data_IF_768113515836
#
_entry.id   IF_768113515836
#
_cell.length_a   1.000
_cell.length_b   1.000
_cell.length_c   1.000
_cell.angle_alpha   90.00
_cell.angle_beta   90.00
_cell.angle_gamma   90.00
#
_symmetry.space_group_name_H-M   'P 1'
#
loop_
_entity.id
_entity.type
_entity.pdbx_description
1 polymer ?
#
# COMPACT_ATOMS: atom_id res chain seq x y z
N UNK A 1 7.37 15.69 -0.94
CA UNK A 1 6.61 15.24 -0.71
C UNK A 1 4.92 15.47 -1.24
N UNK A 2 4.59 16.23 -1.09
CA UNK A 2 3.17 16.91 -1.80
C UNK A 2 3.23 16.99 -3.36
N UNK A 3 4.27 16.94 -4.25
CA UNK A 3 3.82 16.69 -5.50
C UNK A 3 3.53 15.08 -5.79
N UNK A 4 4.57 14.32 -5.17
CA UNK A 4 4.58 12.11 -5.26
C UNK A 4 2.86 12.19 -4.58
N UNK A 5 2.60 12.86 -3.83
CA UNK A 5 0.98 12.54 -3.32
C UNK A 5 0.08 13.11 -4.04
N UNK A 6 -0.15 14.24 -4.77
CA UNK A 6 -1.15 14.66 -5.52
C UNK A 6 -1.12 13.86 -6.99
N UNK A 7 0.42 13.74 -7.83
CA UNK A 7 0.53 12.61 -8.90
C UNK A 7 -0.43 11.07 -8.13
N UNK A 8 0.46 10.60 -7.14
CA UNK A 8 -0.15 9.44 -7.08
C UNK A 8 -1.78 9.18 -6.54
N UNK A 9 -2.49 9.93 -5.83
CA UNK A 9 -3.59 9.88 -5.91
C UNK A 9 -4.58 10.43 -7.45
N UNK A 10 -4.11 11.61 -7.95
CA UNK A 10 -4.66 11.32 -9.54
C UNK A 10 -4.72 9.81 -10.36
N UNK A 11 -3.51 9.25 -10.00
CA UNK A 11 -3.49 7.98 -10.51
C UNK A 11 -4.24 6.84 -9.66
N UNK A 12 -4.34 7.14 -7.98
CA UNK A 12 -5.37 5.92 -7.84
C UNK A 12 -6.65 6.18 -8.00
N UNK A 13 -7.44 7.66 -8.02
CA UNK A 13 -8.67 7.64 -9.17
C UNK A 13 -8.45 7.10 -10.33
N UNK A 14 -7.70 7.35 -11.27
CA UNK A 14 -7.69 7.08 -12.54
C UNK A 14 -7.53 5.81 -13.06
N UNK A 15 -6.75 5.12 -11.97
CA UNK A 15 -7.00 3.57 -12.01
C UNK A 15 -8.34 3.01 -11.52
N UNK A 16 -9.08 3.43 -10.24
CA UNK A 16 -9.99 3.14 -9.75
C UNK A 16 -11.27 3.25 -10.82
N UNK A 17 -11.26 4.31 -11.32
CA UNK A 17 -12.34 4.99 -12.60
C UNK A 17 -12.16 3.83 -13.67
N UNK A 18 -11.01 3.35 -14.15
CA UNK A 18 -10.72 2.82 -15.70
C UNK A 18 -10.97 1.01 -15.05
N UNK A 19 -10.30 0.69 -13.58
CA UNK A 19 -10.19 -0.74 -13.45
C UNK A 19 -11.76 -1.57 -13.81
N UNK A 20 -13.13 -1.24 -14.10
CA UNK A 20 -14.26 -1.62 -14.53
C UNK A 20 -13.92 -2.44 -15.85
N UNK A 21 -13.12 -1.25 -16.59
CA UNK A 21 -13.24 -1.68 -18.15
C UNK A 21 -12.12 -2.31 -18.16
N UNK A 22 -10.81 -2.36 -17.78
CA UNK A 22 -9.47 -2.39 -17.73
C UNK A 22 -9.47 -4.27 -18.11
N UNK A 23 -10.04 -4.85 -16.76
CA UNK A 23 -9.91 -6.40 -16.98
C UNK A 23 -10.86 -6.95 -17.98
N UNK A 24 -12.07 -6.64 -18.05
CA UNK A 24 -12.52 -7.36 -19.75
C UNK A 24 -12.19 -6.81 -21.01
N UNK A 25 -11.46 -5.64 -21.02
CA UNK A 25 -10.41 -5.06 -22.06
C UNK A 25 -9.35 -5.76 -22.22
N UNK A 26 -8.48 -6.19 -21.05
CA UNK A 26 -7.18 -6.65 -21.66
C UNK A 26 -7.38 -8.18 -21.13
N UNK A 27 -8.15 -9.10 -20.50
CA UNK A 27 -8.31 -10.42 -19.77
C UNK A 27 -9.45 -11.13 -20.18
N UNK A 28 -10.24 -10.43 -21.08
CA UNK A 28 -11.90 -10.80 -21.10
C UNK A 28 -12.80 -11.08 -19.74
N UNK A 29 -14.16 -11.41 -20.13
CA UNK A 29 -15.28 -11.03 -19.56
C UNK A 29 -15.19 -11.95 -17.99
N UNK A 30 -14.74 -12.91 -18.36
CA UNK A 30 -14.14 -14.00 -17.31
C UNK A 30 -13.23 -13.70 -15.88
N UNK A 31 -12.46 -12.55 -16.19
CA UNK A 31 -11.72 -11.30 -15.25
C UNK A 31 -12.08 -10.24 -15.01
N UNK A 32 -13.82 -10.01 -14.64
CA UNK A 32 -14.17 -9.25 -13.91
C UNK A 32 -13.87 -8.72 -12.47
N UNK A 33 -13.67 -10.08 -11.96
CA UNK A 33 -13.67 -10.02 -10.38
C UNK A 33 -12.23 -9.34 -10.17
N UNK A 34 -11.21 -9.83 -11.24
CA UNK A 34 -9.66 -9.32 -10.92
C UNK A 34 -10.08 -7.69 -10.89
N UNK A 35 -10.96 -6.76 -12.13
CA UNK A 35 -11.40 -5.43 -11.66
C UNK A 35 -11.62 -4.70 -10.31
N UNK A 36 -11.84 -5.75 -9.95
CA UNK A 36 -12.64 -5.21 -8.41
C UNK A 36 -11.48 -5.24 -7.28
N UNK A 37 -10.66 -6.23 -7.68
CA UNK A 37 -9.10 -6.02 -6.71
C UNK A 37 -8.21 -5.02 -7.57
N UNK A 38 -8.12 -5.02 -8.40
CA UNK A 38 -7.43 -3.61 -8.58
C UNK A 38 -8.33 -2.38 -8.25
N UNK A 39 -8.97 -2.22 -8.12
CA UNK A 39 -9.61 -0.92 -7.50
C UNK A 39 -9.53 -1.00 -6.19
N UNK A 40 -9.53 -2.08 -5.42
CA UNK A 40 -9.47 -2.24 -4.29
C UNK A 40 -8.39 -1.74 -3.76
N UNK A 41 -6.64 -2.22 -4.62
CA UNK A 41 -5.84 -2.26 -4.25
C UNK A 41 -5.12 -0.33 -5.07
N UNK A 42 -6.10 0.48 -5.46
CA UNK A 42 -5.58 1.94 -5.45
C UNK A 42 -5.45 2.71 -4.10
N UNK A 43 -5.89 2.10 -2.87
CA UNK A 43 -5.47 3.33 -1.47
C UNK A 43 -4.62 2.42 -1.33
N UNK A 44 -4.14 1.82 -1.66
CA UNK A 44 -2.73 1.07 -0.95
C UNK A 44 -1.48 1.64 -1.74
N UNK A 45 -1.77 2.19 -2.66
CA UNK A 45 -0.79 2.74 -3.49
C UNK A 45 -0.70 4.38 -3.37
N UNK A 46 -1.63 4.70 -2.61
CA UNK A 46 -1.27 6.13 -1.93
C UNK A 46 -0.46 5.91 -0.73
N UNK A 47 -0.81 4.70 0.52
CA UNK A 47 -0.03 4.83 1.77
C UNK A 47 1.31 4.37 0.90
N UNK A 48 1.74 3.04 0.03
CA UNK A 48 3.17 2.80 -0.42
C UNK A 48 3.75 4.38 -0.80
N UNK A 49 2.93 4.94 -1.63
CA UNK A 49 3.98 6.44 -2.43
C UNK A 49 4.63 6.97 -0.98
N UNK A 50 3.17 7.68 -0.22
CA UNK A 50 3.75 8.20 1.47
C UNK A 50 5.02 7.52 2.04
N UNK A 51 5.18 6.27 2.01
CA UNK A 51 5.78 5.57 3.05
C UNK A 51 6.96 5.74 2.28
N UNK A 52 7.35 5.45 0.79
CA UNK A 52 8.21 5.23 0.14
C UNK A 52 9.30 6.97 0.31
N UNK A 53 8.19 8.07 0.00
CA UNK A 53 8.89 9.18 0.43
C UNK A 53 9.51 9.57 1.58
N UNK A 54 9.04 9.39 2.75
CA UNK A 54 9.50 8.47 3.81
C UNK A 54 11.06 8.23 3.94
N UNK A 55 10.99 6.74 3.35
CA UNK A 55 12.08 6.24 3.56
C UNK A 55 13.15 6.97 2.76
N UNK A 56 12.54 7.11 1.12
CA UNK A 56 14.23 7.89 0.42
C UNK A 56 14.40 8.97 0.63
N UNK A 57 13.48 10.01 1.30
CA UNK A 57 13.86 11.08 1.81
C UNK A 57 14.55 11.56 3.19
N UNK A 58 13.93 10.40 4.22
CA UNK A 58 14.47 10.56 5.43
C UNK A 58 15.36 9.44 5.79
N UNK A 59 15.09 8.05 5.84
CA UNK A 59 16.01 7.30 6.48
C UNK A 59 17.06 6.93 5.89
N UNK A 60 16.65 6.85 4.62
CA UNK A 60 18.15 6.84 3.99
C UNK A 60 19.31 7.87 4.14
N UNK A 61 19.20 8.74 4.20
CA UNK A 61 20.43 10.28 3.62
C UNK A 61 20.58 9.84 5.36
N UNK A 62 19.70 9.31 6.49
CA UNK A 62 20.37 9.33 7.42
C UNK A 62 20.85 8.48 8.15
N UNK A 63 20.93 7.26 7.74
CA UNK A 63 21.39 5.82 7.70
C UNK A 63 20.57 4.91 8.59
N UNK A 64 19.35 5.35 8.79
CA UNK A 64 18.41 4.69 9.88
C UNK A 64 17.87 3.40 9.28
N UNK A 65 18.64 2.45 8.22
CA UNK A 65 18.12 1.08 8.15
C UNK A 65 17.77 0.63 8.88
N UNK A 66 17.80 0.39 10.17
CA UNK A 66 17.70 -0.30 11.29
C UNK A 66 16.05 -0.17 11.61
N UNK A 67 15.81 1.06 11.93
CA UNK A 67 14.17 1.47 12.50
C UNK A 67 13.28 1.17 11.15
N UNK A 68 13.89 1.53 10.01
CA UNK A 68 13.76 1.10 8.95
C UNK A 68 13.13 -0.86 8.33
N UNK A 69 13.90 -1.44 8.55
CA UNK A 69 14.16 -2.50 8.72
C UNK A 69 12.88 -3.40 9.32
N UNK A 70 12.54 -2.32 10.73
CA UNK A 70 12.01 -2.89 11.90
C UNK A 70 10.33 -2.86 11.35
N UNK A 71 10.70 -1.74 10.73
CA UNK A 71 9.03 -0.94 10.26
C UNK A 71 8.37 -2.28 8.96
N UNK A 72 9.44 -2.63 8.16
CA UNK A 72 8.98 -3.53 7.15
C UNK A 72 8.99 -4.95 7.97
N UNK A 73 9.17 -5.43 8.82
CA UNK A 73 8.89 -6.75 9.90
C UNK A 73 7.59 -6.53 10.21
N UNK A 74 7.66 -5.46 10.98
CA UNK A 74 5.86 -5.03 11.62
C UNK A 74 5.12 -5.13 10.54
N UNK A 75 4.99 -4.57 9.20
CA UNK A 75 4.33 -4.79 8.06
C UNK A 75 4.28 -5.97 7.43
N UNK A 76 5.26 -6.94 7.17
CA UNK A 76 4.77 -8.18 6.93
C UNK A 76 4.14 -9.34 7.95
N UNK A 77 4.70 -9.17 9.50
CA UNK A 77 3.79 -9.45 10.40
C UNK A 77 2.45 -9.15 10.51
N UNK A 78 1.94 -8.24 10.41
CA UNK A 78 0.93 -7.57 9.96
C UNK A 78 -0.12 -7.83 9.13
N UNK A 79 0.70 -8.23 7.33
CA UNK A 79 0.25 -8.49 6.74
C UNK A 79 -0.02 -10.45 6.30
N UNK A 80 1.00 -10.76 7.12
CA UNK A 80 0.85 -12.78 7.31
C UNK A 80 -0.36 -12.97 8.32
N UNK A 81 -0.57 -11.82 9.44
CA UNK A 81 -1.44 -12.51 10.08
C UNK A 81 -2.90 -12.10 9.54
N UNK A 82 -3.05 -11.05 8.81
CA UNK A 82 -4.31 -10.53 8.20
C UNK A 82 -4.74 -11.70 6.69
N UNK A 83 -3.88 -11.74 6.32
CA UNK A 83 -3.94 -13.02 4.89
C UNK A 83 -4.44 -14.23 5.22
N UNK A 84 -4.05 -14.65 6.52
CA UNK A 84 -4.34 -16.17 7.29
C UNK A 84 -5.33 -16.01 7.74
N UNK A 85 -6.28 -14.71 8.08
CA UNK A 85 -7.55 -15.12 8.69
C UNK A 85 -8.55 -14.77 7.58
N UNK A 86 -7.80 -13.82 6.87
CA UNK A 86 -8.99 -12.85 5.57
C UNK A 86 -8.99 -13.84 4.34
N UNK A 87 -7.95 -14.56 4.02
CA UNK A 87 -7.72 -15.18 2.47
C UNK A 87 -8.93 -16.48 2.87
N UNK A 88 -8.96 -17.03 3.82
CA UNK A 88 -9.98 -18.28 4.30
C UNK A 88 -12.10 -18.01 3.99
N UNK A 89 -11.92 -16.48 4.05
CA UNK A 89 -13.10 -15.75 4.16
C UNK A 89 -13.71 -15.15 2.90
N UNK A 90 -12.59 -14.55 2.21
CA UNK A 90 -12.90 -12.97 0.94
C UNK A 90 -11.54 -13.71 0.01
N UNK A 91 -10.61 -14.72 -0.21
CA UNK A 91 -9.95 -15.06 -1.20
C UNK A 91 -9.60 -13.96 -1.55
N UNK A 92 -8.59 -13.14 -2.88
CA UNK A 92 -8.20 -12.44 -3.16
C UNK A 92 -8.86 -10.97 -3.03
N UNK A 93 -9.78 -10.66 -2.14
CA UNK A 93 -10.32 -9.46 -1.58
C UNK A 93 -9.73 -9.53 -0.20
N UNK A 94 -9.55 -10.73 0.38
CA UNK A 94 -8.81 -10.62 1.87
C UNK A 94 -7.39 -10.17 1.62
N UNK A 95 -6.66 -10.60 0.41
CA UNK A 95 -5.29 -10.11 0.45
C UNK A 95 -4.89 -8.97 0.37
N UNK A 96 -5.98 -7.91 -1.17
CA UNK A 96 -6.00 -6.54 -0.72
C UNK A 96 -6.06 -5.95 0.16
N UNK A 97 -6.69 -6.51 1.60
CA UNK A 97 -7.32 -5.54 2.85
C UNK A 97 -6.04 -6.07 3.10
N UNK A 98 -5.21 -6.79 3.33
CA UNK A 98 -4.24 -7.29 4.23
C UNK A 98 -2.84 -6.09 3.86
N UNK A 99 -2.92 -5.93 2.22
CA UNK A 99 -1.95 -5.13 2.32
C UNK A 99 -2.26 -3.45 2.26
N UNK A 100 -3.26 -3.03 2.44
CA UNK A 100 -3.90 -1.93 2.50
C UNK A 100 -3.40 -1.75 4.03
N UNK A 101 -3.71 -2.78 4.59
CA UNK A 101 -3.63 -2.22 6.70
C UNK A 101 -1.77 -2.57 7.17
N UNK A 102 -1.25 -3.45 6.06
CA UNK A 102 0.04 -3.61 6.33
C UNK A 102 0.92 -2.04 5.81
N UNK A 103 0.72 -1.24 4.53
CA UNK A 103 0.76 -0.19 4.34
C UNK A 103 0.13 0.49 5.06
N UNK A 104 -0.73 0.86 5.69
CA UNK A 104 -0.94 1.94 6.65
C UNK A 104 -0.49 1.39 8.21
N UNK A 105 0.17 0.00 8.46
CA UNK A 105 1.24 0.29 9.90
C UNK A 105 2.65 0.71 9.44
N UNK A 106 3.13 0.38 8.36
CA UNK A 106 4.23 0.98 7.91
C UNK A 106 4.46 2.33 7.53
N UNK A 107 3.50 2.76 6.63
CA UNK A 107 3.39 4.30 7.00
C UNK A 107 2.66 4.93 8.11
N UNK A 108 2.39 4.57 8.71
CA UNK A 108 2.15 5.26 10.54
C UNK A 108 3.64 4.94 11.14
N UNK A 109 4.56 3.58 11.23
CA UNK A 109 5.50 3.61 12.28
C UNK A 109 6.26 4.38 11.77
N UNK A 110 6.86 4.33 10.45
CA UNK A 110 7.54 5.56 9.84
C UNK A 110 7.67 6.78 9.74
N UNK A 111 6.18 7.60 9.93
CA UNK A 111 5.76 8.56 10.46
C UNK A 111 5.84 9.05 11.84
N UNK A 112 5.87 7.84 12.87
CA UNK A 112 6.11 8.10 14.63
C UNK A 112 7.72 8.18 14.28
N UNK A 113 8.65 7.48 13.76
CA UNK A 113 9.85 7.46 13.88
C UNK A 113 10.27 8.91 13.30
N UNK A 114 9.61 9.69 12.19
CA UNK A 114 10.37 10.77 11.36
C UNK A 114 10.02 11.67 12.64
N UNK A 115 9.05 12.23 13.21
CA UNK A 115 8.72 13.13 14.40
C UNK A 115 9.62 12.43 15.43
N UNK A 116 10.00 11.32 15.79
CA UNK A 116 10.89 11.45 16.96
C UNK A 116 12.48 11.97 16.57
N UNK A 117 12.62 11.51 15.60
CA UNK A 117 13.99 12.72 15.14
C UNK A 117 13.83 13.72 14.38
N UNK A 118 12.72 14.35 14.71
CA UNK A 118 12.90 15.85 14.25
C UNK A 118 13.18 16.61 15.40
N UNK A 119 12.93 15.97 17.17
CA UNK A 119 13.27 16.83 17.95
C UNK A 119 14.64 16.94 18.69
#
# INVERSE_FOLDING_TARGET
>A
MWVVLVITMGCAFGLAGVSATFAPVYWGEEFRASSQIIAGMTPALVFSAFGNVIRTQFLIPRSFDKEYTVSLLYGAVVNILINILLIPKMGAMGAVIGIIVAELVLCCYQTWIARNYLH
#
